data_IF_794849476454
#
_entry.id   IF_794849476454
#
_cell.length_a   1.000
_cell.length_b   1.000
_cell.length_c   1.000
_cell.angle_alpha   90.00
_cell.angle_beta   90.00
_cell.angle_gamma   90.00
#
_symmetry.space_group_name_H-M   'P 1'
#
loop_
_entity.id
_entity.type
_entity.pdbx_description
1 polymer ?
#
# COMPACT_ATOMS: atom_id res chain seq x y z
N UNK A 1 -23.83 9.43 0.12
CA UNK A 1 -24.66 8.77 -0.81
C UNK A 1 -24.46 9.29 -1.98
N UNK A 2 -23.93 8.74 -2.78
CA UNK A 2 -24.11 9.31 -4.57
C UNK A 2 -24.95 9.06 -5.20
N UNK A 3 -25.61 9.53 -6.33
CA UNK A 3 -26.81 9.29 -6.92
C UNK A 3 -25.78 9.81 -8.33
N UNK A 4 -26.74 8.71 -8.96
CA UNK A 4 -25.65 7.95 -10.07
C UNK A 4 -27.08 8.52 -11.53
N UNK A 5 -28.05 9.31 -11.15
CA UNK A 5 -28.94 9.72 -12.03
C UNK A 5 -28.49 10.07 -13.62
N UNK A 6 -27.30 11.40 -13.55
CA UNK A 6 -26.78 11.58 -15.06
C UNK A 6 -25.86 10.51 -15.56
N UNK A 7 -25.35 9.15 -15.20
CA UNK A 7 -24.69 8.50 -15.65
C UNK A 7 -25.62 7.66 -16.42
N UNK A 8 -26.79 6.64 -15.59
CA UNK A 8 -27.88 5.93 -15.55
C UNK A 8 -28.63 6.58 -16.85
N UNK A 9 -29.08 7.94 -16.69
CA UNK A 9 -29.71 8.57 -17.92
C UNK A 9 -28.88 8.31 -19.11
N UNK A 10 -28.17 8.74 -19.19
CA UNK A 10 -27.08 8.66 -20.42
C UNK A 10 -26.84 7.14 -21.14
N UNK A 11 -26.43 6.19 -20.06
CA UNK A 11 -26.62 4.88 -20.27
C UNK A 11 -28.03 4.36 -20.98
N UNK A 12 -28.84 4.79 -20.39
CA UNK A 12 -30.14 3.86 -20.73
C UNK A 12 -30.72 4.38 -22.23
N UNK A 13 -30.50 6.18 -22.47
CA UNK A 13 -30.54 6.66 -23.76
C UNK A 13 -29.97 6.38 -24.52
N UNK A 14 -28.39 5.57 -24.65
CA UNK A 14 -27.85 4.93 -25.53
C UNK A 14 -27.89 3.80 -25.66
N UNK A 15 -28.51 2.89 -25.20
CA UNK A 15 -29.02 1.16 -25.05
C UNK A 15 -30.30 0.99 -26.23
N UNK A 16 -31.23 2.51 -25.96
CA UNK A 16 -32.19 2.98 -26.77
C UNK A 16 -31.96 3.36 -28.23
N UNK A 17 -30.75 3.60 -28.53
CA UNK A 17 -30.20 4.14 -29.79
C UNK A 17 -30.70 6.05 -29.80
N UNK A 18 -31.27 6.43 -28.47
CA UNK A 18 -31.84 8.00 -28.96
C UNK A 18 -30.35 8.47 -28.47
N UNK A 19 -30.85 10.00 -29.31
CA UNK A 19 -30.19 11.01 -29.19
C UNK A 19 -30.36 11.96 -27.93
N UNK A 20 -29.72 13.17 -27.67
CA UNK A 20 -30.44 13.90 -26.47
C UNK A 20 -31.81 14.41 -26.84
N UNK A 21 -32.06 15.06 -28.38
CA UNK A 21 -32.94 16.03 -28.41
C UNK A 21 -33.94 14.98 -28.51
N UNK A 22 -33.74 13.61 -28.92
CA UNK A 22 -34.89 12.54 -28.93
C UNK A 22 -36.02 12.66 -27.94
N UNK A 23 -34.79 12.34 -27.03
CA UNK A 23 -34.91 11.83 -25.25
C UNK A 23 -35.75 13.60 -24.93
N UNK A 24 -35.34 15.16 -25.26
CA UNK A 24 -36.17 15.68 -24.40
C UNK A 24 -37.43 15.64 -25.02
N UNK A 25 -37.90 15.63 -26.52
CA UNK A 25 -38.77 15.68 -27.03
C UNK A 25 -39.92 14.50 -26.12
N UNK A 26 -39.76 13.42 -25.85
CA UNK A 26 -39.93 12.23 -25.44
C UNK A 26 -40.73 13.06 -24.15
N UNK A 27 -39.80 13.11 -23.29
CA UNK A 27 -39.98 13.50 -21.91
C UNK A 27 -40.59 15.42 -21.73
N UNK A 28 -40.73 15.90 -23.10
CA UNK A 28 -41.62 17.15 -22.83
C UNK A 28 -40.70 18.29 -22.34
N UNK A 29 -39.10 17.90 -22.30
CA UNK A 29 -38.50 18.60 -22.14
C UNK A 29 -36.92 19.46 -22.45
N UNK A 30 -36.59 20.53 -22.88
CA UNK A 30 -35.38 20.82 -23.44
C UNK A 30 -34.04 19.98 -23.33
N UNK A 31 -33.53 19.92 -25.00
CA UNK A 31 -32.04 19.71 -24.51
C UNK A 31 -31.15 19.85 -23.86
N UNK A 32 -31.34 21.14 -23.39
CA UNK A 32 -30.63 21.70 -22.48
C UNK A 32 -30.62 21.26 -21.38
N UNK A 33 -31.68 20.96 -20.52
CA UNK A 33 -31.87 20.20 -19.75
C UNK A 33 -31.35 18.69 -19.73
N UNK A 34 -31.44 17.77 -20.74
CA UNK A 34 -31.20 16.56 -20.82
C UNK A 34 -29.72 16.87 -20.98
N UNK A 35 -29.33 17.46 -21.36
CA UNK A 35 -27.64 17.32 -21.20
C UNK A 35 -26.67 18.18 -20.28
N UNK A 36 -27.74 18.68 -19.24
CA UNK A 36 -27.28 19.25 -17.70
C UNK A 36 -27.40 18.06 -16.64
N UNK A 37 -28.34 17.04 -17.09
CA UNK A 37 -28.72 16.11 -16.58
C UNK A 37 -27.67 14.87 -16.53
N UNK A 38 -27.33 14.83 -18.31
CA UNK A 38 -26.45 13.58 -18.32
C UNK A 38 -24.89 13.89 -17.61
N UNK A 39 -24.91 15.28 -17.59
CA UNK A 39 -23.17 15.92 -17.09
C UNK A 39 -23.56 15.85 -15.09
N UNK A 40 -24.56 15.57 -14.87
CA UNK A 40 -24.59 15.95 -13.33
C UNK A 40 -24.55 17.05 -12.95
N UNK A 41 -25.01 18.06 -13.89
CA UNK A 41 -24.94 19.67 -13.14
C UNK A 41 -26.58 19.87 -12.66
N UNK A 42 -27.06 19.65 -12.91
CA UNK A 42 -28.62 19.87 -12.68
C UNK A 42 -29.60 18.23 -12.69
N UNK A 43 -30.54 18.36 -11.67
CA UNK A 43 -31.28 17.06 -11.57
C UNK A 43 -33.06 17.58 -12.10
N UNK A 44 -33.42 16.51 -12.62
CA UNK A 44 -34.82 16.76 -13.02
C UNK A 44 -35.37 17.31 -11.42
N UNK A 45 -36.98 17.86 -12.04
CA UNK A 45 -38.14 17.36 -10.75
C UNK A 45 -38.22 16.36 -10.46
N UNK A 46 -38.74 15.96 -8.75
CA UNK A 46 -38.57 14.66 -8.24
C UNK A 46 -39.72 13.66 -8.78
N UNK A 47 -40.65 15.07 -9.32
CA UNK A 47 -41.98 14.69 -10.16
C UNK A 47 -42.08 13.97 -11.56
N UNK A 48 -40.72 14.40 -12.14
CA UNK A 48 -40.63 13.64 -13.29
C UNK A 48 -40.23 12.17 -13.46
N UNK A 49 -39.30 11.64 -12.13
CA UNK A 49 -38.49 10.90 -12.18
C UNK A 49 -39.57 9.23 -12.02
N UNK A 50 -40.73 9.57 -12.22
CA UNK A 50 -41.06 7.72 -12.24
C UNK A 50 -42.09 7.59 -13.75
N UNK A 51 -42.10 8.85 -14.12
CA UNK A 51 -42.04 9.21 -15.91
C UNK A 51 -41.06 8.76 -16.90
N UNK A 52 -39.65 8.90 -16.39
CA UNK A 52 -38.41 8.61 -16.98
C UNK A 52 -38.15 6.98 -16.57
N UNK A 53 -38.11 7.04 -15.73
CA UNK A 53 -38.05 5.06 -15.18
C UNK A 53 -38.97 4.24 -16.01
N UNK A 54 -40.18 4.94 -15.80
CA UNK A 54 -41.19 4.44 -16.89
C UNK A 54 -40.72 4.26 -18.11
N UNK A 55 -40.41 5.09 -18.67
CA UNK A 55 -39.90 5.48 -20.24
C UNK A 55 -39.09 4.46 -20.94
N UNK A 56 -37.93 4.21 -19.60
CA UNK A 56 -36.85 3.07 -19.86
C UNK A 56 -36.98 2.24 -19.44
N UNK A 57 -38.20 1.75 -18.56
CA UNK A 57 -39.01 0.46 -18.46
C UNK A 57 -37.74 -0.09 -16.90
N UNK A 58 -37.46 0.79 -16.07
CA UNK A 58 -36.74 0.42 -15.35
C UNK A 58 -37.46 1.36 -13.85
N UNK A 59 -36.70 1.11 -12.62
CA UNK A 59 -36.95 1.04 -11.18
C UNK A 59 -36.76 2.75 -10.92
N UNK A 60 -36.96 3.56 -10.38
CA UNK A 60 -36.83 4.85 -9.94
C UNK A 60 -35.43 4.61 -9.25
N UNK A 61 -35.05 3.68 -8.33
CA UNK A 61 -34.09 3.43 -7.64
C UNK A 61 -33.08 3.00 -8.58
N UNK A 62 -33.05 1.80 -9.56
CA UNK A 62 -32.24 1.59 -10.64
C UNK A 62 -31.40 3.27 -11.34
N UNK A 63 -32.85 4.05 -11.72
CA UNK A 63 -32.69 5.23 -12.54
C UNK A 63 -31.62 6.15 -11.32
N UNK A 64 -31.96 6.36 -10.07
CA UNK A 64 -31.06 6.84 -9.43
C UNK A 64 -29.54 6.29 -9.16
N UNK A 65 -29.68 4.67 -9.40
CA UNK A 65 -28.45 4.34 -9.31
C UNK A 65 -28.16 3.69 -7.88
N UNK A 66 -29.14 3.91 -6.99
CA UNK A 66 -29.80 3.29 -5.53
C UNK A 66 -28.63 2.10 -5.49
N UNK A 67 -29.12 1.12 -5.96
CA UNK A 67 -28.76 -0.41 -6.03
C UNK A 67 -26.77 0.10 -6.38
N UNK A 68 -26.41 0.61 -7.23
CA UNK A 68 -25.10 0.57 -6.97
C UNK A 68 -24.39 1.55 -6.01
N UNK A 69 -24.98 2.47 -5.43
CA UNK A 69 -24.19 3.31 -4.41
C UNK A 69 -24.18 2.21 -3.01
N UNK A 70 -25.08 1.06 -3.16
CA UNK A 70 -25.45 0.42 -2.21
C UNK A 70 -23.84 -0.96 -2.13
N UNK A 71 -23.71 -1.15 -3.53
CA UNK A 71 -22.56 -2.20 -4.34
C UNK A 71 -21.82 -1.56 -3.58
N UNK A 72 -21.37 -0.27 -4.46
CA UNK A 72 -20.06 0.83 -3.80
C UNK A 72 -19.73 0.60 -2.80
N UNK A 73 -20.44 0.93 -1.90
CA UNK A 73 -20.24 0.79 -0.20
C UNK A 73 -19.88 -0.46 0.05
N UNK A 74 -20.68 -1.71 -0.31
CA UNK A 74 -20.11 -2.69 0.12
C UNK A 74 -19.12 -3.40 -0.45
N UNK A 75 -18.76 -2.90 -1.41
CA UNK A 75 -17.11 -3.41 -2.19
C UNK A 75 -16.27 -2.95 -1.18
N UNK A 76 -16.34 -1.80 -1.05
CA UNK A 76 -15.62 -1.01 -0.52
C UNK A 76 -15.29 -1.57 1.24
N UNK A 77 -16.11 -1.76 1.47
CA UNK A 77 -16.29 -2.23 2.88
C UNK A 77 -15.67 -3.51 2.94
N UNK A 78 -15.72 -4.68 1.71
CA UNK A 78 -15.28 -6.19 1.42
C UNK A 78 -13.72 -5.85 1.39
N UNK A 79 -13.67 -4.71 0.77
CA UNK A 79 -11.67 -4.59 -0.01
C UNK A 79 -11.16 -4.38 1.69
N UNK A 80 -11.53 -3.88 2.23
CA UNK A 80 -10.97 -2.58 3.70
C UNK A 80 -10.96 -4.19 4.87
N UNK A 81 -11.83 -5.04 4.82
CA UNK A 81 -11.60 -6.08 5.54
C UNK A 81 -10.81 -6.99 5.17
N UNK A 82 -10.78 -7.31 3.78
CA UNK A 82 -9.82 -8.14 3.22
C UNK A 82 -8.18 -7.40 3.16
N UNK A 83 -8.11 -6.20 3.38
CA UNK A 83 -6.84 -5.69 3.50
C UNK A 83 -6.06 -5.61 4.93
N UNK A 84 -7.43 -6.19 5.97
CA UNK A 84 -6.65 -6.07 7.08
C UNK A 84 -6.68 -7.92 7.58
N UNK A 85 -6.78 -8.42 6.70
CA UNK A 85 -6.51 -10.22 6.86
C UNK A 85 -4.75 -10.56 6.70
N UNK A 86 -3.92 -11.07 8.30
CA UNK A 86 -2.78 -11.13 7.91
C UNK A 86 -2.69 -12.89 8.00
N UNK A 87 -3.56 -13.55 8.07
CA UNK A 87 -3.98 -14.99 7.90
C UNK A 87 -4.29 -15.60 6.55
N UNK A 88 -3.13 -16.32 6.05
CA UNK A 88 -3.32 -16.51 4.07
C UNK A 88 -4.67 -17.53 4.31
N UNK A 89 -5.00 -18.25 4.68
CA UNK A 89 -6.51 -18.72 4.51
C UNK A 89 -7.86 -17.84 4.63
N UNK A 90 -7.59 -17.03 5.42
CA UNK A 90 -8.88 -15.86 5.42
C UNK A 90 -8.47 -14.83 4.40
N UNK A 91 -7.39 -14.34 3.79
CA UNK A 91 -7.19 -13.46 2.48
C UNK A 91 -7.27 -14.55 1.50
N UNK A 92 -7.07 -15.79 1.48
CA UNK A 92 -7.68 -17.07 0.67
C UNK A 92 -9.59 -16.62 0.17
N UNK A 93 -10.29 -17.10 1.10
CA UNK A 93 -11.49 -17.19 1.34
C UNK A 93 -12.03 -15.79 0.88
N UNK A 94 -11.78 -14.77 1.79
CA UNK A 94 -12.51 -13.55 1.12
C UNK A 94 -12.25 -12.87 0.26
N UNK A 95 -11.03 -12.89 -1.04
CA UNK A 95 -10.56 -12.91 -2.23
C UNK A 95 -11.35 -13.46 -3.31
N UNK A 96 -11.50 -15.11 -3.17
CA UNK A 96 -12.36 -15.97 -3.97
C UNK A 96 -13.75 -15.34 -3.61
N UNK A 97 -14.24 -14.69 -2.64
CA UNK A 97 -15.46 -14.50 -2.61
C UNK A 97 -15.86 -13.24 -3.25
N UNK A 98 -14.97 -12.43 -3.16
CA UNK A 98 -15.01 -11.13 -3.61
C UNK A 98 -15.26 -11.46 -5.40
N UNK A 99 -14.42 -11.80 -5.42
CA UNK A 99 -14.51 -12.46 -7.00
C UNK A 99 -15.11 -13.22 -7.34
N UNK A 100 -15.88 -13.81 -7.04
CA UNK A 100 -16.80 -14.32 -7.10
C UNK A 100 -18.36 -13.66 -7.28
N UNK A 101 -18.87 -12.70 -6.07
CA UNK A 101 -19.43 -11.64 -6.08
C UNK A 101 -19.20 -10.31 -6.83
N UNK A 102 -18.20 -10.06 -6.95
CA UNK A 102 -17.79 -8.96 -8.30
C UNK A 102 -16.87 -8.92 -9.06
N UNK A 103 -17.20 -9.66 -10.27
CA UNK A 103 -16.22 -10.25 -11.08
C UNK A 103 -15.03 -9.62 -12.12
N UNK A 104 -16.09 -8.11 -12.11
CA UNK A 104 -16.22 -6.77 -12.97
C UNK A 104 -15.29 -5.63 -12.18
N UNK A 105 -14.93 -5.78 -10.77
CA UNK A 105 -14.48 -4.56 -10.77
C UNK A 105 -13.28 -4.80 -10.41
N UNK A 106 -12.90 -3.85 -10.87
CA UNK A 106 -11.44 -3.88 -11.12
C UNK A 106 -10.30 -3.33 -9.77
N UNK A 107 -10.62 -3.24 -8.95
CA UNK A 107 -10.15 -2.88 -7.44
C UNK A 107 -10.20 -4.50 -6.87
N UNK A 108 -10.87 -5.55 -7.25
CA UNK A 108 -11.06 -6.92 -6.62
C UNK A 108 -10.57 -7.49 -7.47
N UNK A 109 -10.17 -7.40 -9.37
CA UNK A 109 -9.40 -7.52 -10.08
C UNK A 109 -7.66 -7.18 -9.57
N UNK A 110 -7.40 -6.31 -9.47
CA UNK A 110 -6.31 -6.18 -8.53
C UNK A 110 -5.76 -6.77 -7.51
N UNK A 111 -6.40 -6.61 -6.69
CA UNK A 111 -6.29 -7.98 -4.86
C UNK A 111 -6.19 -9.36 -5.45
N UNK A 112 -7.63 -9.93 -6.73
CA UNK A 112 -6.89 -11.03 -7.14
C UNK A 112 -5.88 -11.52 -7.88
N UNK A 113 -5.30 -10.58 -8.65
CA UNK A 113 -4.02 -10.68 -9.41
C UNK A 113 -2.88 -11.01 -8.28
N UNK A 114 -2.96 -9.76 -7.25
CA UNK A 114 -1.71 -9.74 -6.03
C UNK A 114 -1.96 -10.94 -5.63
N UNK A 115 -3.06 -11.71 -5.27
CA UNK A 115 -3.11 -12.69 -4.23
C UNK A 115 -2.26 -14.26 -4.97
N UNK A 116 -2.74 -14.21 -6.68
CA UNK A 116 -2.41 -14.98 -7.40
C UNK A 116 -0.82 -14.86 -7.53
N UNK A 117 -0.12 -13.55 -7.55
CA UNK A 117 1.14 -13.27 -7.24
C UNK A 117 2.15 -13.78 -6.24
N UNK A 118 1.16 -13.40 -5.12
CA UNK A 118 1.99 -13.80 -3.59
C UNK A 118 1.73 -14.71 -2.71
N UNK A 119 0.68 -14.99 -3.15
CA UNK A 119 -0.06 -16.41 -2.38
C UNK A 119 -0.22 -17.57 -2.35
N UNK A 120 -0.25 -18.06 -4.10
CA UNK A 120 -0.41 -18.81 -4.91
C UNK A 120 0.55 -19.33 -5.72
N UNK A 121 0.58 -20.03 -6.67
CA UNK A 121 1.18 -20.47 -7.80
C UNK A 121 1.47 -19.21 -8.49
N UNK A 122 2.08 -18.94 -8.69
CA UNK A 122 1.97 -17.51 -9.52
C UNK A 122 2.75 -18.17 -11.11
N UNK A 123 3.32 -19.08 -11.19
CA UNK A 123 3.62 -20.09 -12.46
C UNK A 123 2.68 -20.74 -13.27
N UNK A 124 1.62 -21.52 -12.57
CA UNK A 124 0.36 -21.87 -12.94
C UNK A 124 -0.60 -21.12 -12.98
N UNK A 125 -0.44 -20.08 -12.68
CA UNK A 125 -1.73 -18.88 -12.57
C UNK A 125 -1.07 -18.05 -14.05
N UNK A 126 -0.36 -18.42 -14.70
CA UNK A 126 0.41 -17.15 -15.35
C UNK A 126 -0.77 -16.62 -16.37
N UNK A 127 -1.01 -17.11 -17.05
CA UNK A 127 -2.09 -16.84 -18.07
C UNK A 127 -3.45 -16.58 -17.51
N UNK A 128 -3.42 -16.49 -16.28
CA UNK A 128 -4.66 -15.74 -15.97
C UNK A 128 -4.49 -14.20 -14.73
N UNK A 129 -2.99 -14.05 -14.55
CA UNK A 129 -2.42 -13.05 -14.34
C UNK A 129 -2.23 -12.25 -15.44
N UNK A 130 -1.77 -12.69 -16.70
CA UNK A 130 -1.37 -11.65 -17.82
C UNK A 130 -2.64 -11.48 -18.75
N UNK A 131 -4.31 -12.31 -18.36
CA UNK A 131 -5.28 -11.71 -18.84
C UNK A 131 -6.11 -10.01 -17.76
N UNK A 132 -5.72 -10.61 -16.24
CA UNK A 132 -6.35 -10.01 -15.46
C UNK A 132 -5.25 -8.37 -15.59
N UNK A 133 -3.73 -8.07 -15.58
CA UNK A 133 -3.21 -7.35 -16.16
C UNK A 133 -3.76 -6.46 -17.59
N UNK A 134 -4.01 -7.08 -18.81
CA UNK A 134 -4.21 -6.62 -19.75
C UNK A 134 -5.80 -6.08 -19.29
N UNK A 135 -6.29 -6.94 -19.11
CA UNK A 135 -7.86 -6.52 -18.47
C UNK A 135 -7.94 -4.63 -17.53
N UNK A 136 -7.18 -4.88 -16.26
CA UNK A 136 -7.23 -3.69 -15.71
C UNK A 136 -6.02 -2.45 -16.59
N UNK A 137 -5.20 -2.91 -17.50
CA UNK A 137 -4.50 -1.53 -18.52
C UNK A 137 -5.29 -1.07 -19.18
N UNK A 138 -6.29 -1.95 -20.41
CA UNK A 138 -7.05 -1.70 -21.20
C UNK A 138 -8.24 -1.00 -20.91
N UNK A 139 -8.99 -1.23 -19.67
CA UNK A 139 -10.42 -1.15 -19.63
C UNK A 139 -10.80 -0.81 -18.24
N UNK A 140 -9.48 -0.28 -17.29
CA UNK A 140 -9.88 0.66 -15.80
C UNK A 140 -9.19 2.19 -16.46
N UNK A 141 -10.35 2.86 -15.82
CA UNK A 141 -10.42 4.35 -16.24
C UNK A 141 -9.89 5.13 -14.87
N UNK A 142 -9.56 4.00 -13.53
CA UNK A 142 -8.52 4.69 -12.41
C UNK A 142 -7.30 4.34 -12.35
N UNK A 143 -6.54 5.57 -12.82
CA UNK A 143 -5.02 5.35 -12.71
C UNK A 143 -4.70 4.86 -11.32
N UNK A 144 -4.61 4.93 -10.25
CA UNK A 144 -4.62 4.55 -9.48
C UNK A 144 -4.28 3.15 -9.26
N UNK A 145 -5.52 2.02 -9.68
CA UNK A 145 -5.68 0.68 -10.04
C UNK A 145 -4.51 0.54 -10.91
N UNK A 146 -4.55 0.96 -12.40
CA UNK A 146 -3.85 0.53 -13.13
C UNK A 146 -2.07 0.65 -12.94
N UNK A 147 -2.18 1.69 -12.16
CA UNK A 147 -0.94 2.37 -11.59
C UNK A 147 0.19 0.95 -10.54
N UNK A 148 -1.02 0.25 -9.78
CA UNK A 148 -0.65 -0.60 -9.01
C UNK A 148 -0.76 -2.16 -9.67
N UNK A 149 -1.33 -2.22 -10.50
CA UNK A 149 -1.32 -3.53 -11.46
C UNK A 149 -0.17 -3.85 -11.92
N UNK A 150 0.68 -2.71 -12.33
CA UNK A 150 1.68 -2.36 -13.23
C UNK A 150 2.58 -2.86 -12.04
N UNK A 151 2.38 -2.06 -10.96
CA UNK A 151 3.59 -2.71 -9.92
C UNK A 151 3.41 -4.74 -9.46
N UNK A 152 2.25 -4.83 -9.74
CA UNK A 152 2.53 -6.11 -8.82
C UNK A 152 2.73 -7.14 -10.19
N UNK A 153 2.58 -6.62 -11.26
CA UNK A 153 2.85 -7.32 -12.38
C UNK A 153 4.63 -7.34 -12.11
N UNK A 154 5.34 -5.88 -12.55
CA UNK A 154 6.62 -5.64 -12.58
C UNK A 154 7.36 -6.84 -11.09
N UNK A 155 7.04 -7.32 -10.31
CA UNK A 155 7.06 -8.04 -9.50
C UNK A 155 6.99 -9.92 -9.79
N UNK A 156 5.52 -9.88 -10.64
CA UNK A 156 5.73 -11.15 -11.15
C UNK A 156 6.34 -11.48 -12.57
N UNK A 157 6.97 -10.34 -13.63
CA UNK A 157 7.47 -10.64 -14.28
C UNK A 157 9.49 -11.15 -13.80
N UNK A 158 9.20 -10.04 -12.78
CA UNK A 158 11.01 -10.27 -11.69
C UNK A 158 10.77 -11.40 -11.37
N UNK A 159 10.10 -12.41 -10.59
CA UNK A 159 9.95 -13.96 -10.11
C UNK A 159 10.17 -14.82 -12.04
N UNK A 160 9.22 -14.21 -12.82
CA UNK A 160 9.87 -15.24 -13.85
C UNK A 160 11.18 -15.30 -14.43
N UNK A 161 11.80 -14.07 -14.59
CA UNK A 161 13.12 -13.40 -15.04
C UNK A 161 14.24 -14.42 -14.05
N UNK A 162 13.98 -14.80 -13.29
CA UNK A 162 15.03 -15.61 -12.21
C UNK A 162 14.56 -17.28 -12.36
N UNK A 163 13.32 -17.30 -13.04
CA UNK A 163 13.32 -18.71 -13.29
C UNK A 163 13.95 -19.66 -14.51
N UNK A 164 15.07 -20.43 -15.01
CA UNK A 164 15.57 -21.14 -15.37
C UNK A 164 15.21 -21.56 -17.13
N UNK A 165 13.68 -21.62 -16.96
CA UNK A 165 12.53 -22.17 -17.66
C UNK A 165 11.76 -21.10 -18.30
N UNK A 166 11.93 -19.79 -18.20
CA UNK A 166 11.10 -18.77 -18.53
C UNK A 166 11.98 -18.17 -19.67
N UNK A 167 11.22 -17.44 -20.80
CA UNK A 167 12.22 -16.18 -21.48
C UNK A 167 12.18 -15.32 -21.35
N UNK A 168 10.99 -14.75 -20.19
CA UNK A 168 11.26 -13.75 -19.44
C UNK A 168 12.42 -13.44 -18.57
N UNK A 169 12.51 -11.82 -19.21
CA UNK A 169 14.28 -11.24 -19.07
C UNK A 169 14.22 -10.23 -18.23
N UNK A 170 14.98 -9.42 -18.16
CA UNK A 170 14.87 -7.87 -16.68
C UNK A 170 14.58 -7.21 -17.50
N UNK A 171 14.65 -6.87 -19.13
CA UNK A 171 14.18 -6.56 -20.11
C UNK A 171 13.17 -6.28 -20.28
N UNK A 172 12.63 -7.46 -19.84
CA UNK A 172 10.58 -6.84 -19.91
C UNK A 172 9.90 -6.47 -18.57
N UNK A 173 10.70 -6.59 -17.69
CA UNK A 173 10.31 -5.44 -16.41
C UNK A 173 11.06 -4.01 -16.90
N UNK A 174 11.97 -4.21 -16.71
CA UNK A 174 12.66 -2.31 -17.60
C UNK A 174 11.33 -1.93 -18.60
N UNK A 175 10.87 -2.72 -19.54
CA UNK A 175 9.61 -1.65 -20.35
C UNK A 175 8.21 -1.28 -19.79
N UNK A 176 7.98 -2.02 -18.37
CA UNK A 176 6.75 -1.47 -17.55
C UNK A 176 7.51 -0.78 -16.67
N UNK A 177 8.84 -0.64 -16.25
CA UNK A 177 8.94 0.32 -15.25
C UNK A 177 9.37 1.52 -15.47
N UNK A 178 9.21 1.35 -17.24
CA UNK A 178 9.68 2.81 -17.75
C UNK A 178 8.22 3.60 -17.99
N UNK A 179 7.27 2.98 -17.69
CA UNK A 179 5.82 3.54 -17.92
C UNK A 179 5.30 3.65 -16.48
N UNK A 180 6.27 4.00 -15.25
CA UNK A 180 5.62 4.16 -14.06
C UNK A 180 5.61 5.60 -14.19
N UNK A 181 5.35 6.42 -13.13
CA UNK A 181 5.32 7.58 -12.76
C UNK A 181 6.83 7.63 -11.77
N UNK A 182 7.65 8.93 -12.37
CA UNK A 182 8.57 9.02 -11.49
C UNK A 182 8.42 9.60 -9.94
N UNK A 183 8.92 9.55 -8.83
CA UNK A 183 8.70 10.32 -7.91
C UNK A 183 8.36 11.86 -7.43
N UNK A 184 8.85 12.36 -8.16
CA UNK A 184 8.91 14.31 -8.59
C UNK A 184 7.52 14.08 -9.09
N UNK A 185 7.18 13.47 -9.83
CA UNK A 185 5.71 13.72 -10.75
C UNK A 185 4.78 13.05 -9.88
N UNK A 186 4.98 12.76 -8.12
CA UNK A 186 3.69 12.36 -7.16
C UNK A 186 3.30 13.90 -6.68
N UNK A 187 1.94 13.49 -6.09
CA UNK A 187 1.34 13.90 -5.08
C UNK A 187 2.16 15.02 -3.96
N UNK A 188 2.81 14.33 -3.64
CA UNK A 188 4.16 14.73 -2.25
C UNK A 188 4.65 15.85 -3.05
N UNK A 189 5.02 16.55 -4.29
CA UNK A 189 5.59 17.47 -5.07
C UNK A 189 4.80 18.75 -4.90
N UNK A 190 3.68 18.27 -4.42
CA UNK A 190 2.37 19.66 -4.82
C UNK A 190 2.06 20.16 -3.57
N UNK A 191 2.60 20.04 -2.31
CA UNK A 191 2.54 20.86 -1.01
C UNK A 191 2.66 22.28 -1.10
N UNK A 192 3.42 23.08 -2.03
CA UNK A 192 3.34 23.95 -2.45
C UNK A 192 1.82 24.81 -2.41
N UNK A 193 1.07 23.99 -3.16
CA UNK A 193 0.10 24.58 -3.51
C UNK A 193 -0.94 24.73 -1.82
N UNK A 194 -0.77 24.26 -0.88
CA UNK A 194 -1.58 24.36 -0.02
C UNK A 194 -0.74 26.12 0.39
N UNK A 195 -1.78 26.77 1.07
CA UNK A 195 -1.36 28.59 1.34
C UNK A 195 -0.27 28.33 2.87
N UNK A 196 0.37 29.14 3.16
CA UNK A 196 0.74 29.66 4.18
C UNK A 196 0.43 29.28 5.85
N UNK A 197 -0.22 29.45 5.72
CA UNK A 197 -1.99 29.41 6.80
C UNK A 197 -2.56 28.06 7.05
N UNK A 198 -2.57 27.47 5.57
CA UNK A 198 -3.66 26.46 5.64
C UNK A 198 -3.40 25.20 7.15
N UNK A 199 -4.46 25.14 7.52
CA UNK A 199 -4.30 24.02 9.46
C UNK A 199 -3.62 23.26 8.93
N UNK A 200 -3.29 22.19 7.20
CA UNK A 200 -2.67 21.05 7.14
C UNK A 200 -2.15 21.22 6.46
N UNK A 201 -1.14 22.01 6.13
CA UNK A 201 -0.18 22.15 5.32
C UNK A 201 1.18 21.61 6.13
N UNK A 202 1.48 22.00 7.74
CA UNK A 202 2.15 20.88 8.36
C UNK A 202 2.69 20.02 8.05
N UNK A 203 1.25 19.25 8.54
CA UNK A 203 1.08 17.55 8.62
C UNK A 203 0.92 17.09 7.12
N UNK A 204 0.60 17.59 5.73
CA UNK A 204 1.04 16.89 4.67
C UNK A 204 2.76 17.18 4.12
N UNK A 205 3.30 18.39 4.53
CA UNK A 205 4.90 18.41 4.50
C UNK A 205 5.26 17.29 5.55
N UNK A 206 4.95 16.77 6.81
CA UNK A 206 5.40 15.97 7.49
C UNK A 206 5.58 14.38 6.92
N UNK A 207 4.34 14.49 5.97
CA UNK A 207 4.01 12.89 5.44
C UNK A 207 4.88 12.78 4.19
N UNK A 208 5.00 14.22 3.85
CA UNK A 208 6.02 13.98 2.55
C UNK A 208 7.38 13.52 2.76
N UNK A 209 8.08 14.07 4.11
CA UNK A 209 9.06 13.89 4.55
C UNK A 209 8.98 12.49 4.97
N UNK A 210 8.26 11.92 5.33
CA UNK A 210 8.20 10.45 6.29
C UNK A 210 8.46 9.80 5.34
N UNK A 211 7.64 9.97 3.96
CA UNK A 211 7.42 8.87 2.70
C UNK A 211 8.81 8.78 1.66
N UNK A 212 9.07 10.35 2.03
CA UNK A 212 10.61 10.30 1.14
C UNK A 212 11.65 9.14 1.90
N UNK A 213 11.95 9.61 3.40
CA UNK A 213 12.68 8.71 4.22
C UNK A 213 12.27 7.15 3.95
N UNK A 214 11.26 6.37 4.00
CA UNK A 214 10.84 6.01 4.04
C UNK A 214 11.38 4.61 2.83
N UNK A 215 11.26 5.98 1.22
CA UNK A 215 11.87 5.33 0.18
C UNK A 215 13.03 5.09 0.09
N UNK A 216 14.04 6.29 0.89
CA UNK A 216 15.29 6.33 1.14
C UNK A 216 15.91 4.84 1.16
N UNK A 217 14.97 4.87 2.47
CA UNK A 217 15.70 3.16 3.28
C UNK A 217 15.54 2.23 2.47
N UNK A 218 13.90 2.24 1.36
CA UNK A 218 14.07 1.34 0.61
C UNK A 218 15.09 1.04 -0.35
N UNK A 219 15.68 2.42 -1.02
CA UNK A 219 16.25 2.49 -1.64
C UNK A 219 17.74 2.10 -1.75
N UNK A 220 18.14 2.37 -0.69
CA UNK A 220 19.84 2.09 0.03
C UNK A 220 19.54 0.73 0.49
N UNK A 221 18.49 -0.08 1.27
CA UNK A 221 18.49 -1.65 1.42
C UNK A 221 18.67 -2.53 0.15
N UNK A 222 18.51 -2.10 -1.22
CA UNK A 222 18.87 -3.13 -1.95
C UNK A 222 20.14 -3.30 -2.14
N UNK A 223 21.34 -2.55 -1.64
CA UNK A 223 23.02 -2.72 -1.81
C UNK A 223 23.03 -3.61 -0.65
N UNK A 224 22.31 -3.47 0.42
CA UNK A 224 22.68 -4.71 1.51
C UNK A 224 22.30 -5.89 1.39
N UNK A 225 21.11 -6.35 0.58
CA UNK A 225 20.79 -7.58 0.00
C UNK A 225 21.75 -7.91 -1.24
N UNK A 226 22.41 -7.57 -2.01
CA UNK A 226 23.26 -7.34 -2.97
C UNK A 226 24.75 -7.67 -2.44
N UNK A 227 24.68 -9.22 -2.74
CA UNK A 227 26.00 -10.17 -2.56
C UNK A 227 27.37 -9.42 -3.17
N UNK A 228 27.53 -8.83 -3.80
CA UNK A 228 28.76 -7.93 -4.82
C UNK A 228 29.40 -7.18 -3.43
N UNK A 229 28.53 -6.58 -2.53
CA UNK A 229 29.00 -5.77 -1.58
C UNK A 229 29.77 -6.62 -0.75
N UNK A 230 30.69 -6.34 -0.19
CA UNK A 230 31.41 -6.88 1.37
C UNK A 230 30.45 -6.35 2.69
N UNK A 231 30.99 -7.18 3.68
CA UNK A 231 29.93 -6.78 4.75
C UNK A 231 30.57 -5.67 5.22
N UNK A 232 31.55 -5.40 5.33
CA UNK A 232 31.74 -4.11 5.95
C UNK A 232 31.33 -2.80 4.97
N UNK A 233 31.80 -2.91 3.50
CA UNK A 233 30.80 -1.93 2.93
C UNK A 233 29.47 -1.64 3.70
N UNK A 234 28.69 -2.75 3.82
CA UNK A 234 26.82 -2.61 4.60
C UNK A 234 27.18 -2.56 5.42
N UNK A 235 28.08 -2.65 6.38
CA UNK A 235 28.13 -1.88 7.74
C UNK A 235 28.10 -0.34 7.72
N UNK A 236 29.26 -0.36 7.41
CA UNK A 236 29.04 1.73 6.98
C UNK A 236 28.08 2.08 6.14
N UNK A 237 27.47 1.59 5.41
CA UNK A 237 26.31 1.90 4.64
C UNK A 237 24.92 2.31 5.87
N UNK A 238 24.88 1.12 6.61
CA UNK A 238 24.05 0.90 7.20
C UNK A 238 23.56 2.18 8.80
N UNK A 239 25.41 2.14 8.88
CA UNK A 239 24.77 3.16 9.98
C UNK A 239 25.12 3.95 9.32
N UNK A 240 25.49 4.58 8.55
CA UNK A 240 25.33 6.28 8.08
C UNK A 240 23.89 6.57 7.35
N UNK A 241 23.08 5.44 7.31
CA UNK A 241 21.53 5.52 7.29
C UNK A 241 20.82 5.94 8.53
N UNK A 242 21.52 5.18 9.26
CA UNK A 242 21.05 5.25 11.06
C UNK A 242 21.41 6.27 11.64
N UNK A 243 22.21 6.82 11.62
CA UNK A 243 22.93 8.63 11.93
C UNK A 243 22.00 9.37 10.97
N UNK A 244 21.60 9.43 9.60
CA UNK A 244 21.15 10.29 9.31
C UNK A 244 19.20 10.10 9.98
N UNK A 245 18.94 8.63 10.06
CA UNK A 245 17.40 8.60 10.80
C UNK A 245 17.61 9.72 12.29
N UNK A 246 18.71 9.23 12.70
CA UNK A 246 18.76 9.76 14.29
C UNK A 246 18.82 11.78 14.50
N UNK A 247 19.35 12.18 13.38
CA UNK A 247 19.39 13.32 12.60
C UNK A 247 17.66 13.93 12.58
N UNK A 248 17.17 13.15 11.81
CA UNK A 248 15.72 13.72 11.11
C UNK A 248 14.73 13.42 12.46
N UNK A 249 15.12 12.20 13.54
CA UNK A 249 14.46 11.84 14.31
C UNK A 249 14.97 12.16 15.86
N UNK A 250 15.43 13.85 15.54
CA UNK A 250 16.28 13.94 17.00
C UNK A 250 15.76 14.19 18.36
N UNK A 251 14.19 13.41 18.69
CA UNK A 251 13.86 13.57 20.05
C UNK A 251 13.96 11.62 20.42
N UNK A 252 14.25 11.04 19.49
CA UNK A 252 14.09 9.55 19.74
C UNK A 252 12.86 8.84 19.14
N UNK A 253 11.72 9.12 19.15
CA UNK A 253 10.71 8.76 18.72
C UNK A 253 10.60 8.63 16.59
N UNK A 254 11.68 7.41 16.50
CA UNK A 254 11.10 7.25 15.18
C UNK A 254 9.71 6.89 14.43
N UNK A 255 8.41 7.21 14.71
CA UNK A 255 7.62 6.90 13.69
C UNK A 255 7.57 5.83 12.89
N UNK A 256 6.75 5.56 12.08
CA UNK A 256 6.71 4.61 11.35
C UNK A 256 8.34 3.87 10.98
N UNK A 257 9.33 4.39 10.89
CA UNK A 257 10.58 4.19 11.09
C UNK A 257 11.10 2.99 12.41
N UNK A 258 10.82 3.29 13.46
CA UNK A 258 10.80 1.92 14.31
C UNK A 258 11.39 1.03 14.01
N UNK A 259 11.05 -0.02 13.01
CA UNK A 259 10.91 -1.62 12.54
C UNK A 259 11.86 -1.22 11.81
N UNK A 260 12.25 -0.57 10.94
CA UNK A 260 13.73 -0.31 10.43
C UNK A 260 14.96 -0.13 11.39
N UNK A 261 14.52 0.77 11.96
CA UNK A 261 15.91 1.11 13.11
C UNK A 261 16.15 -0.33 14.03
N UNK A 262 14.73 -1.15 14.31
CA UNK A 262 15.30 -2.61 15.29
C UNK A 262 16.16 -3.41 14.04
N UNK A 263 15.42 -3.56 12.84
CA UNK A 263 16.12 -4.60 12.41
C UNK A 263 17.32 -3.83 11.66
N UNK A 264 17.92 -2.80 11.65
CA UNK A 264 19.53 -2.25 11.22
C UNK A 264 20.10 -2.98 12.44
N UNK A 265 19.86 -2.55 13.77
CA UNK A 265 20.81 -2.84 14.30
C UNK A 265 20.61 -4.27 15.04
N UNK A 266 19.73 -5.41 14.38
CA UNK A 266 20.12 -6.87 14.34
C UNK A 266 20.88 -7.10 13.32
N UNK A 267 20.58 -6.55 12.13
CA UNK A 267 21.23 -6.89 10.82
C UNK A 267 22.97 -6.68 10.89
N UNK A 268 23.14 -5.06 11.86
CA UNK A 268 24.64 -5.15 11.98
C UNK A 268 25.32 -5.90 12.84
N UNK A 269 25.00 -6.87 14.20
CA UNK A 269 24.87 -7.03 15.11
C UNK A 269 25.18 -8.65 14.07
N UNK A 270 24.76 -9.29 13.31
CA UNK A 270 24.79 -10.28 12.32
C UNK A 270 25.73 -10.23 11.31
N UNK A 271 26.00 -9.00 10.85
CA UNK A 271 27.35 -8.70 9.76
C UNK A 271 28.66 -8.64 11.01
N UNK A 272 28.71 -7.88 11.87
CA UNK A 272 29.65 -7.96 13.01
C UNK A 272 30.22 -9.46 13.20
N UNK A 273 28.91 -10.25 13.74
CA UNK A 273 29.68 -11.49 13.83
C UNK A 273 29.95 -12.51 13.02
N UNK A 274 29.55 -12.24 11.74
CA UNK A 274 29.78 -12.80 10.73
C UNK A 274 31.35 -12.48 10.62
N UNK A 275 31.93 -11.30 10.74
CA UNK A 275 33.40 -11.06 10.97
C UNK A 275 33.84 -11.58 11.44
N UNK A 276 33.55 -12.27 12.61
CA UNK A 276 34.52 -12.41 13.97
C UNK A 276 34.48 -11.37 14.76
N UNK A 277 33.81 -10.11 14.90
CA UNK A 277 34.27 -9.25 16.12
C UNK A 277 32.64 -9.05 16.91
N UNK A 278 32.59 -10.45 17.49
CA UNK A 278 31.59 -10.53 18.78
C UNK A 278 31.73 -9.21 19.62
N UNK A 279 32.77 -8.53 19.63
CA UNK A 279 32.26 -7.24 20.83
C UNK A 279 31.07 -6.34 20.09
N UNK A 280 31.74 -6.12 18.84
CA UNK A 280 30.74 -4.97 18.44
C UNK A 280 29.47 -6.17 18.29
N UNK A 281 29.37 -7.47 17.69
CA UNK A 281 27.84 -7.77 17.70
C UNK A 281 27.07 -7.65 18.74
N UNK A 282 27.77 -7.59 19.70
CA UNK A 282 27.05 -8.09 21.37
C UNK A 282 26.06 -6.41 21.42
N UNK A 283 27.21 -5.66 21.03
CA UNK A 283 26.69 -3.81 21.38
C UNK A 283 25.40 -3.50 20.70
N UNK A 284 25.30 -3.96 19.28
CA UNK A 284 24.63 -3.76 18.04
C UNK A 284 23.12 -4.70 18.95
N UNK A 285 23.43 -5.79 19.43
CA UNK A 285 22.46 -6.86 19.67
C UNK A 285 21.49 -5.96 21.41
N UNK A 286 22.53 -5.55 21.93
CA UNK A 286 22.07 -4.51 23.08
C UNK A 286 21.14 -3.54 22.74
N UNK A 287 21.74 -2.84 21.81
CA UNK A 287 20.91 -1.60 21.44
C UNK A 287 19.95 -1.92 20.61
N UNK A 288 19.95 -2.73 20.09
CA UNK A 288 18.32 -3.65 19.14
C UNK A 288 17.16 -3.88 20.31
N UNK A 289 17.87 -4.44 21.44
CA UNK A 289 16.90 -4.76 22.52
C UNK A 289 16.90 -3.46 23.25
N UNK A 290 17.26 -2.31 23.80
CA UNK A 290 17.05 -1.30 24.44
C UNK A 290 15.82 -0.88 23.64
N UNK A 291 15.89 -0.27 22.42
CA UNK A 291 15.17 0.32 21.40
C UNK A 291 13.70 -0.22 21.28
N UNK A 292 13.86 -1.93 21.04
CA UNK A 292 12.66 -3.01 21.62
C UNK A 292 11.43 -2.57 22.95
N UNK A 293 12.74 -2.34 23.48
CA UNK A 293 12.36 -1.72 25.13
C UNK A 293 11.63 -0.34 25.20
N UNK A 294 11.69 0.32 24.97
CA UNK A 294 12.18 1.56 24.71
C UNK A 294 10.32 2.17 23.61
N UNK A 295 10.36 1.26 22.25
CA UNK A 295 9.10 1.05 21.73
C UNK A 295 7.64 0.68 22.26
N UNK A 296 7.99 -0.60 22.98
CA UNK A 296 6.68 -1.18 23.71
C UNK A 296 6.58 -0.51 24.52
N UNK A 297 7.09 0.21 26.05
CA UNK A 297 6.78 1.21 26.49
C UNK A 297 6.46 2.44 25.82
N UNK A 298 6.56 2.87 25.01
CA UNK A 298 5.62 4.05 24.23
C UNK A 298 4.05 3.81 24.43
N UNK A 299 3.74 5.04 24.29
CA UNK A 299 1.91 5.18 24.57
C UNK A 299 1.75 4.85 23.51
N UNK A 300 0.29 4.22 23.05
CA UNK A 300 -0.47 3.84 21.94
C UNK A 300 -0.10 5.13 20.79
N UNK A 301 -0.48 6.48 21.38
CA UNK A 301 -0.72 7.33 20.20
C UNK A 301 0.48 8.36 21.62
N UNK A 302 1.54 8.66 20.04
CA UNK A 302 2.66 9.49 21.30
C UNK A 302 2.88 10.65 20.23
N UNK A 303 2.82 12.05 20.84
CA UNK A 303 3.10 13.18 20.09
C UNK A 303 4.80 13.06 20.07
N UNK A 304 5.06 13.37 18.45
CA UNK A 304 6.64 13.76 18.19
C UNK A 304 7.15 14.95 18.28
N UNK A 305 8.55 15.05 18.78
CA UNK A 305 9.15 16.78 19.08
C UNK A 305 10.52 16.67 18.26
N UNK A 306 10.75 16.08 17.28
CA UNK A 306 11.60 16.11 16.40
C UNK A 306 11.49 17.31 15.65
N UNK A 307 12.37 18.00 15.24
CA UNK A 307 11.98 19.59 14.72
C UNK A 307 11.35 19.18 13.29
N UNK A 308 11.85 18.33 12.86
CA UNK A 308 10.95 18.30 11.31
C UNK A 308 9.60 16.91 11.47
N UNK A 309 9.09 17.07 12.85
CA UNK A 309 8.14 16.41 12.71
C UNK A 309 7.06 16.89 14.50
N UNK A 310 7.52 18.34 14.48
CA UNK A 310 6.92 18.95 16.05
C UNK A 310 5.32 18.83 16.07
N UNK A 311 4.93 17.92 16.85
CA UNK A 311 3.19 18.02 17.38
C UNK A 311 2.57 16.77 15.84
N UNK A 312 3.61 16.03 15.13
CA UNK A 312 3.26 15.04 14.59
C UNK A 312 2.49 13.73 15.90
N UNK A 313 1.34 13.47 15.75
CA UNK A 313 0.90 12.07 16.29
C UNK A 313 1.50 10.91 15.51
N UNK A 314 2.38 9.82 16.52
CA UNK A 314 2.46 8.23 16.01
C UNK A 314 1.31 7.32 16.82
N UNK A 315 0.91 6.51 15.73
CA UNK A 315 -0.16 5.59 16.35
C UNK A 315 1.01 4.45 16.09
N UNK A 316 1.29 3.76 17.25
CA UNK A 316 2.29 2.55 17.40
C UNK A 316 1.18 1.76 16.53
N UNK A 317 -0.02 1.54 16.75
CA UNK A 317 -0.95 0.36 15.89
C UNK A 317 -0.75 0.64 14.52
N UNK A 318 0.32 1.14 13.82
CA UNK A 318 0.15 1.35 12.13
C UNK A 318 1.06 0.53 11.87
N UNK A 319 1.89 0.05 12.61
CA UNK A 319 2.87 -1.16 12.75
C UNK A 319 2.31 -1.89 12.83
N UNK A 320 1.15 -2.99 13.28
CA UNK A 320 0.28 -3.94 13.30
C UNK A 320 -0.34 -3.58 14.79
N UNK A 321 -1.75 -4.22 15.16
CA UNK A 321 -2.41 -4.03 16.15
C UNK A 321 -2.27 -5.12 17.37
N UNK A 322 -0.79 -6.48 17.25
CA UNK A 322 -0.47 -6.85 18.23
C UNK A 322 0.87 -7.35 18.14
N UNK A 323 1.45 -6.31 17.24
CA UNK A 323 3.31 -5.75 17.30
C UNK A 323 3.68 -5.60 18.61
N UNK A 324 4.48 -6.84 19.24
CA UNK A 324 5.33 -6.53 20.89
C UNK A 324 6.80 -6.68 20.05
N UNK A 325 7.61 -5.29 20.35
CA UNK A 325 8.80 -5.45 19.87
C UNK A 325 10.18 -6.29 20.64
N UNK A 326 9.82 -6.42 21.75
CA UNK A 326 10.84 -7.63 22.87
C UNK A 326 10.22 -8.56 22.05
N UNK A 327 8.84 -9.28 22.27
CA UNK A 327 8.87 -10.51 21.67
C UNK A 327 9.54 -11.09 20.40
N UNK A 328 9.40 -10.06 19.13
CA UNK A 328 9.93 -10.31 17.93
C UNK A 328 11.53 -10.30 17.79
N UNK A 329 12.14 -9.24 18.60
CA UNK A 329 13.66 -9.12 18.67
C UNK A 329 13.77 -10.42 19.35
N UNK A 330 13.95 -10.90 20.71
CA UNK A 330 14.09 -12.18 21.03
C UNK A 330 13.94 -13.14 20.35
N UNK A 331 12.78 -13.27 19.24
CA UNK A 331 12.84 -14.46 18.49
C UNK A 331 13.86 -14.80 17.14
N UNK A 332 13.92 -12.73 16.82
CA UNK A 332 15.03 -13.02 15.90
C UNK A 332 16.65 -13.34 16.41
N UNK A 333 16.84 -12.58 17.74
CA UNK A 333 17.86 -13.55 18.26
C UNK A 333 18.36 -14.62 18.66
N UNK A 334 17.16 -15.29 19.05
CA UNK A 334 17.01 -16.86 19.56
C UNK A 334 17.50 -18.12 18.17
N UNK A 335 16.33 -17.62 17.21
CA UNK A 335 16.21 -18.70 16.00
C UNK A 335 16.49 -18.09 14.92
N UNK A 336 16.17 -17.19 14.75
CA UNK A 336 16.28 -16.68 13.02
C UNK A 336 17.85 -15.86 12.97
N UNK A 337 18.43 -15.50 13.70
CA UNK A 337 19.49 -15.10 13.66
C UNK A 337 20.94 -15.97 13.26
N UNK A 338 21.57 -16.23 12.10
CA UNK A 338 22.11 -17.56 11.95
C UNK A 338 24.03 -16.90 12.74
N UNK A 339 23.40 -17.23 14.18
CA UNK A 339 24.47 -17.42 15.20
C UNK A 339 24.51 -18.58 15.93
N UNK A 340 25.85 -18.80 16.19
CA UNK A 340 26.40 -20.21 16.57
C UNK A 340 26.20 -20.00 18.06
N UNK A 341 25.89 -21.44 18.37
CA UNK A 341 25.18 -21.92 19.63
C UNK A 341 26.66 -21.70 20.96
N UNK A 342 27.59 -21.49 20.62
CA UNK A 342 28.53 -20.73 21.21
C UNK A 342 28.19 -19.57 21.81
N UNK A 343 28.42 -18.77 20.74
CA UNK A 343 27.51 -17.64 20.84
C UNK A 343 26.74 -17.23 21.84
N UNK A 344 25.62 -17.92 21.17
CA UNK A 344 23.72 -17.82 22.32
C UNK A 344 24.66 -18.30 23.51
N UNK A 345 25.54 -19.14 24.01
CA UNK A 345 25.70 -19.78 25.20
C UNK A 345 26.62 -18.73 25.97
N UNK A 346 26.91 -17.75 25.54
CA UNK A 346 27.94 -16.45 26.07
C UNK A 346 27.64 -15.77 27.01
N UNK A 347 28.16 -15.98 28.17
CA UNK A 347 27.04 -14.76 29.58
C UNK A 347 26.75 -13.17 29.11
N UNK A 348 27.64 -12.57 28.39
CA UNK A 348 27.33 -11.09 27.80
C UNK A 348 25.47 -11.56 26.61
N UNK A 349 25.76 -12.67 25.72
CA UNK A 349 24.32 -12.90 24.90
C UNK A 349 23.41 -12.82 25.93
N UNK A 350 23.83 -14.09 26.58
CA UNK A 350 22.22 -14.34 27.91
C UNK A 350 21.84 -13.02 28.67
N UNK A 351 22.75 -12.39 29.09
CA UNK A 351 21.94 -11.10 29.50
C UNK A 351 21.24 -10.26 28.65
N UNK A 352 22.12 -9.76 27.35
CA UNK A 352 21.06 -9.28 26.30
C UNK A 352 20.17 -10.06 26.15
N UNK A 353 19.41 -10.96 25.95
CA UNK A 353 18.39 -11.94 26.17
C UNK A 353 17.68 -12.00 27.53
N UNK A 354 18.36 -11.82 28.26
CA UNK A 354 16.86 -11.20 29.93
C UNK A 354 16.46 -10.26 29.71
N UNK A 355 17.25 -8.94 28.79
CA UNK A 355 16.69 -7.87 28.91
C UNK A 355 15.12 -7.81 28.59
N UNK A 356 14.87 -8.96 27.36
CA UNK A 356 13.42 -9.24 27.45
C UNK A 356 12.47 -9.67 27.60
N UNK A 357 12.86 -9.76 28.96
CA UNK A 357 12.41 -10.92 29.98
C UNK A 357 10.60 -9.93 30.35
#
# INVERSE_FOLDING_TARGET
MNIYFGENLKRLRLEKNLTQEKLADFLGVSFQSISKWERGDTYPDITMLPSIASFFDVSVDELLGVNKAKEEEEIKRLLEEHDNFTDSKLIKESIYRLKDKYPNDFRVQLRYMSYLIFFDDAIQNAKKIESLYQNIQNNCTQDYVRICAKRFYIHYLELLSRNQNSDITFDDCEKIIKEMPRMRDGREMYFNCYPENHPKRDAIIQEAIEEEVFLLDNTISRYLYDDRYSSEYKIELTEKMMELFKFIYDDGNYGRMWRFMLYNYGHLGVRYFKLGDNENALIKFRKQCELAIQFDNLDRITTMHSVMFEGKEFDKQTLGTTYIAKMQVKELLTEKYPLSDEFKSSAEFKEIIAMLS
#
